data_IF_324775833596
#
_entry.id   IF_324775833596
#
_cell.length_a   1.000
_cell.length_b   1.000
_cell.length_c   1.000
_cell.angle_alpha   90.00
_cell.angle_beta   90.00
_cell.angle_gamma   90.00
#
_symmetry.space_group_name_H-M   'P 1'
#
loop_
_entity.id
_entity.type
_entity.pdbx_description
1 polymer ?
#
# COMPACT_ATOMS: atom_id res chain seq x y z
N UNK A 1 30.68 -71.26 -33.21
CA UNK A 1 29.82 -71.27 -34.28
C UNK A 1 28.83 -70.25 -33.95
N UNK A 2 29.50 -69.57 -34.99
CA UNK A 2 28.34 -68.15 -35.95
C UNK A 2 27.72 -67.62 -34.94
N UNK A 3 27.82 -66.52 -35.38
CA UNK A 3 27.70 -65.30 -36.27
C UNK A 3 26.85 -64.05 -36.03
N UNK A 4 27.65 -63.03 -36.62
CA UNK A 4 26.60 -61.98 -37.13
C UNK A 4 25.66 -60.84 -36.72
N UNK A 5 26.05 -59.73 -36.22
CA UNK A 5 25.87 -58.60 -36.70
C UNK A 5 24.88 -57.96 -37.50
N UNK A 6 24.77 -56.53 -37.50
CA UNK A 6 24.22 -55.31 -36.43
C UNK A 6 23.05 -55.13 -37.25
N UNK A 7 22.19 -54.49 -35.93
CA UNK A 7 21.38 -53.34 -36.39
C UNK A 7 20.91 -52.00 -36.16
N UNK A 8 20.87 -51.00 -36.70
CA UNK A 8 20.80 -49.60 -36.40
C UNK A 8 19.14 -49.35 -35.88
N UNK A 9 19.20 -48.54 -35.06
CA UNK A 9 17.93 -48.23 -34.76
C UNK A 9 17.99 -46.86 -34.52
N UNK A 10 17.54 -45.92 -35.23
CA UNK A 10 17.25 -44.11 -34.82
C UNK A 10 16.84 -43.91 -33.65
N UNK A 11 17.43 -43.52 -32.46
CA UNK A 11 16.31 -42.87 -30.80
C UNK A 11 16.73 -41.55 -31.83
N UNK A 12 15.49 -40.64 -31.58
CA UNK A 12 14.88 -39.59 -31.38
C UNK A 12 15.41 -38.93 -30.39
N UNK A 13 15.93 -37.87 -30.71
CA UNK A 13 16.68 -37.18 -29.47
C UNK A 13 16.15 -35.61 -29.41
N UNK A 14 14.75 -35.50 -28.57
CA UNK A 14 14.21 -34.26 -28.24
C UNK A 14 14.87 -33.19 -27.93
N UNK A 15 15.05 -32.14 -28.53
CA UNK A 15 16.15 -30.66 -27.86
C UNK A 15 15.49 -30.19 -26.52
N UNK A 16 16.24 -30.48 -25.72
CA UNK A 16 16.18 -29.35 -24.40
C UNK A 16 16.79 -28.40 -24.61
N UNK A 17 16.12 -27.24 -25.21
CA UNK A 17 16.24 -25.67 -25.76
C UNK A 17 16.61 -24.87 -24.75
N UNK A 18 17.39 -25.09 -23.97
CA UNK A 18 17.75 -24.13 -22.84
C UNK A 18 19.33 -23.12 -23.42
N UNK A 19 19.00 -22.47 -24.53
CA UNK A 19 20.05 -22.08 -24.98
C UNK A 19 20.50 -20.51 -23.81
N UNK A 20 21.10 -21.00 -23.29
CA UNK A 20 21.78 -19.82 -22.26
C UNK A 20 22.38 -18.50 -23.23
N UNK A 21 21.52 -17.65 -23.27
CA UNK A 21 22.04 -15.86 -23.71
C UNK A 21 23.85 -15.97 -23.07
N UNK A 22 24.44 -16.14 -24.09
CA UNK A 22 25.77 -15.41 -23.98
C UNK A 22 25.38 -13.80 -24.21
N UNK A 23 25.68 -13.47 -23.36
CA UNK A 23 25.90 -11.36 -23.28
C UNK A 23 27.29 -11.27 -23.59
N UNK A 24 27.44 -10.76 -24.41
CA UNK A 24 28.89 -9.68 -24.77
C UNK A 24 29.05 -8.80 -23.60
N UNK A 25 29.86 -9.42 -23.25
CA UNK A 25 30.98 -8.74 -21.59
C UNK A 25 31.64 -7.60 -21.93
N UNK A 26 31.50 -6.61 -22.87
CA UNK A 26 32.47 -5.66 -23.32
C UNK A 26 31.40 -4.34 -23.25
N UNK A 27 31.66 -3.69 -22.21
CA UNK A 27 31.77 -2.03 -21.38
C UNK A 27 29.92 -1.83 -21.13
N UNK A 28 29.58 -1.56 -19.97
CA UNK A 28 28.47 -1.36 -19.40
C UNK A 28 28.03 -2.66 -18.11
N UNK A 29 29.24 -3.70 -17.98
CA UNK A 29 28.80 -4.90 -16.96
C UNK A 29 28.12 -4.35 -15.48
N UNK A 30 28.88 -3.36 -14.92
CA UNK A 30 28.95 -2.82 -13.31
C UNK A 30 27.39 -2.93 -13.23
N UNK A 31 26.49 -2.60 -14.15
CA UNK A 31 24.98 -2.47 -13.38
C UNK A 31 23.90 -3.37 -13.87
N UNK A 32 24.45 -4.30 -14.88
CA UNK A 32 23.55 -5.66 -15.37
C UNK A 32 23.82 -6.97 -14.24
N UNK A 33 22.18 -7.51 -13.86
CA UNK A 33 22.16 -8.71 -13.25
C UNK A 33 22.03 -9.77 -14.21
N UNK A 34 22.49 -10.77 -13.99
CA UNK A 34 22.24 -11.91 -14.73
C UNK A 34 20.78 -12.20 -15.99
N UNK A 35 20.97 -12.09 -16.91
CA UNK A 35 19.74 -11.94 -17.75
C UNK A 35 19.17 -10.64 -18.00
N UNK A 36 20.17 -9.37 -18.07
CA UNK A 36 20.44 -8.25 -18.44
C UNK A 36 19.14 -7.22 -17.97
N UNK A 37 19.14 -7.63 -16.65
CA UNK A 37 18.63 -6.70 -15.97
C UNK A 37 19.10 -5.37 -15.01
N UNK A 38 18.69 -4.47 -15.12
CA UNK A 38 19.13 -3.65 -14.22
C UNK A 38 19.10 -3.44 -12.39
N UNK A 39 21.14 -3.82 -11.87
CA UNK A 39 21.21 -3.93 -10.40
C UNK A 39 20.69 -2.40 -9.61
N UNK A 40 19.92 -2.24 -8.97
CA UNK A 40 19.67 -1.22 -8.59
C UNK A 40 20.66 -0.69 -7.23
N UNK A 41 21.09 -1.83 -6.78
CA UNK A 41 21.87 -1.26 -6.01
C UNK A 41 23.49 -1.23 -6.26
N UNK A 42 23.49 -2.24 -7.41
CA UNK A 42 25.03 -1.55 -8.15
C UNK A 42 25.05 -0.02 -8.73
N UNK A 43 23.92 -0.07 -9.32
CA UNK A 43 23.67 1.55 -9.49
C UNK A 43 23.86 2.90 -8.15
N UNK A 44 23.28 2.28 -7.58
CA UNK A 44 23.16 3.78 -6.15
C UNK A 44 24.17 3.21 -5.39
N UNK A 45 25.02 2.04 -5.32
CA UNK A 45 26.55 2.20 -5.10
C UNK A 45 27.44 3.17 -5.57
N UNK A 46 27.47 3.05 -7.20
CA UNK A 46 28.46 3.93 -8.09
C UNK A 46 27.97 5.66 -7.27
N UNK A 47 26.66 5.75 -7.08
CA UNK A 47 25.87 7.10 -7.17
C UNK A 47 26.63 7.62 -5.70
N UNK A 48 26.94 6.88 -4.41
CA UNK A 48 27.44 7.49 -3.23
C UNK A 48 28.76 7.20 -3.69
N UNK A 49 29.60 6.04 -4.00
CA UNK A 49 30.95 6.36 -4.44
C UNK A 49 31.49 7.65 -4.94
N UNK A 50 30.43 7.98 -6.14
CA UNK A 50 31.13 9.59 -6.80
C UNK A 50 30.71 10.66 -5.97
N UNK A 51 29.71 10.64 -5.04
CA UNK A 51 29.64 11.83 -4.07
C UNK A 51 30.32 12.02 -3.01
N UNK A 52 30.91 10.56 -2.54
CA UNK A 52 32.31 10.59 -1.60
C UNK A 52 33.27 11.33 -2.32
N UNK A 53 33.58 10.63 -3.24
CA UNK A 53 34.90 11.41 -4.74
C UNK A 53 34.94 12.45 -5.02
N UNK A 54 33.48 13.42 -4.58
CA UNK A 54 33.36 14.96 -4.53
C UNK A 54 33.10 15.02 -6.15
N UNK A 55 32.34 13.98 -6.98
CA UNK A 55 31.96 13.63 -8.26
C UNK A 55 30.25 14.27 -8.78
N UNK A 56 29.53 15.51 -8.16
CA UNK A 56 28.25 15.47 -8.34
C UNK A 56 27.81 15.52 -9.76
N UNK A 57 28.22 15.58 -10.68
CA UNK A 57 28.05 15.35 -11.88
C UNK A 57 28.47 14.34 -12.60
N UNK A 58 28.67 13.13 -11.63
CA UNK A 58 27.88 11.63 -11.73
C UNK A 58 26.79 11.23 -12.64
N UNK A 59 26.50 10.70 -13.27
CA UNK A 59 25.95 9.87 -13.96
C UNK A 59 25.10 8.67 -14.44
N UNK A 60 25.11 7.91 -14.14
CA UNK A 60 25.41 6.07 -14.48
C UNK A 60 24.72 5.86 -15.94
N UNK A 61 25.06 4.97 -16.66
CA UNK A 61 24.60 5.07 -18.06
C UNK A 61 24.43 3.46 -17.95
N UNK A 62 23.34 2.78 -18.28
CA UNK A 62 23.47 1.34 -18.87
C UNK A 62 23.81 1.42 -20.17
N UNK A 63 23.82 0.25 -20.83
CA UNK A 63 24.15 -0.31 -22.37
C UNK A 63 23.48 -1.42 -22.12
N UNK A 64 22.75 -1.94 -23.27
CA UNK A 64 22.10 -2.92 -24.18
C UNK A 64 21.94 -3.04 -25.51
N UNK A 65 23.01 -3.85 -25.81
CA UNK A 65 22.87 -4.45 -26.99
C UNK A 65 21.72 -5.57 -27.33
N UNK A 66 20.79 -5.10 -28.22
CA UNK A 66 19.83 -6.19 -28.91
C UNK A 66 20.30 -7.98 -29.48
N UNK A 67 20.39 -8.71 -28.88
CA UNK A 67 20.30 -10.35 -29.33
C UNK A 67 18.99 -10.04 -30.47
N UNK A 68 18.15 -9.75 -30.63
CA UNK A 68 17.35 -9.90 -31.71
C UNK A 68 16.43 -8.55 -31.87
N UNK A 69 15.43 -8.70 -32.67
CA UNK A 69 14.61 -7.52 -33.15
C UNK A 69 13.18 -7.63 -32.35
N UNK A 70 13.30 -6.37 -31.45
CA UNK A 70 12.49 -5.86 -31.20
C UNK A 70 11.27 -5.28 -31.63
N UNK A 71 9.67 -6.29 -31.21
CA UNK A 71 8.90 -5.40 -31.65
C UNK A 71 7.76 -4.11 -31.36
N UNK A 72 8.49 -4.58 -29.75
CA UNK A 72 7.92 -3.93 -28.82
C UNK A 72 8.19 -1.71 -28.74
N UNK A 73 7.48 -1.27 -28.34
CA UNK A 73 8.09 -0.15 -27.97
C UNK A 73 9.27 -0.07 -27.07
N UNK A 74 10.30 1.21 -26.94
CA UNK A 74 11.31 1.11 -26.56
C UNK A 74 11.08 1.44 -25.31
N UNK A 75 10.31 1.77 -24.33
CA UNK A 75 9.24 2.27 -23.04
C UNK A 75 8.94 1.19 -22.50
N UNK A 76 8.67 0.33 -22.98
CA UNK A 76 8.18 -1.07 -22.81
C UNK A 76 9.04 -1.82 -22.66
N UNK A 77 10.38 -1.91 -23.61
CA UNK A 77 11.25 -2.87 -23.27
C UNK A 77 12.20 -2.47 -22.07
N UNK A 78 12.70 -1.09 -22.03
CA UNK A 78 13.41 -0.36 -20.82
C UNK A 78 12.95 -1.08 -19.68
N UNK A 79 11.07 -0.77 -19.56
CA UNK A 79 10.65 -1.72 -18.48
C UNK A 79 10.51 -2.92 -17.90
N UNK A 80 11.18 -3.78 -19.00
CA UNK A 80 10.99 -5.04 -18.68
C UNK A 80 12.82 -5.49 -17.87
N UNK A 81 13.68 -4.34 -17.88
CA UNK A 81 15.07 -4.54 -17.80
C UNK A 81 15.51 -3.62 -16.44
N UNK A 82 14.84 -2.30 -16.70
CA UNK A 82 15.25 -1.33 -15.31
C UNK A 82 13.35 -1.54 -14.47
N UNK A 83 13.68 -2.43 -13.63
CA UNK A 83 12.17 -2.63 -12.72
C UNK A 83 12.18 -1.76 -11.77
N UNK A 84 12.95 -0.95 -11.13
CA UNK A 84 12.61 -0.08 -10.24
C UNK A 84 11.88 1.02 -11.12
N UNK A 85 11.90 1.05 -12.08
CA UNK A 85 11.37 2.85 -12.34
C UNK A 85 10.07 2.55 -12.98
N UNK A 86 8.79 3.48 -12.75
CA UNK A 86 7.80 3.00 -13.75
C UNK A 86 8.00 3.37 -15.19
N UNK A 87 7.06 2.95 -15.64
CA UNK A 87 6.92 2.74 -17.68
C UNK A 87 6.54 4.41 -17.98
N UNK A 88 5.90 5.02 -16.79
CA UNK A 88 5.54 6.27 -17.48
C UNK A 88 6.93 7.47 -17.20
N UNK A 89 8.23 7.00 -16.19
CA UNK A 89 9.03 7.79 -15.73
C UNK A 89 10.56 7.23 -17.01
N UNK A 90 9.99 5.95 -17.28
CA UNK A 90 11.03 6.13 -18.93
C UNK A 90 10.45 6.81 -19.78
N UNK A 91 9.48 7.03 -19.98
CA UNK A 91 8.46 7.37 -21.14
C UNK A 91 8.88 9.08 -21.28
N UNK A 92 9.17 9.42 -19.77
CA UNK A 92 9.29 11.06 -19.41
C UNK A 92 11.03 10.97 -19.82
N UNK A 93 12.07 10.50 -19.49
CA UNK A 93 13.13 10.24 -19.55
C UNK A 93 13.44 10.39 -20.95
N UNK A 94 12.86 9.42 -22.17
CA UNK A 94 13.39 9.11 -23.41
C UNK A 94 12.78 10.41 -23.76
N UNK A 95 11.64 10.78 -24.12
CA UNK A 95 11.51 12.03 -24.35
C UNK A 95 12.05 13.90 -23.91
N UNK A 96 12.84 13.59 -22.96
CA UNK A 96 14.16 14.29 -22.29
C UNK A 96 15.23 14.21 -22.76
N UNK A 97 15.32 13.18 -24.09
CA UNK A 97 16.64 12.98 -24.22
C UNK A 97 17.69 11.86 -23.69
N UNK A 98 16.74 11.37 -22.49
CA UNK A 98 17.99 10.58 -21.60
C UNK A 98 18.01 8.85 -22.06
N UNK A 99 17.80 8.74 -23.29
CA UNK A 99 17.95 7.53 -23.92
C UNK A 99 18.68 7.61 -25.26
N UNK A 100 19.23 6.90 -25.97
CA UNK A 100 19.73 6.97 -27.18
C UNK A 100 19.85 5.57 -27.61
N UNK A 101 19.57 5.71 -29.21
CA UNK A 101 19.95 4.16 -29.86
C UNK A 101 21.04 4.39 -30.99
N UNK A 102 21.94 3.57 -31.04
CA UNK A 102 23.06 3.93 -31.94
C UNK A 102 23.67 5.21 -31.57
N UNK A 103 23.87 5.94 -30.63
CA UNK A 103 24.53 7.14 -30.20
C UNK A 103 23.43 8.06 -30.53
N UNK A 104 22.42 8.03 -31.26
CA UNK A 104 21.17 8.99 -31.56
C UNK A 104 20.28 9.26 -30.61
N UNK A 105 19.69 10.57 -30.39
CA UNK A 105 18.49 10.45 -29.18
C UNK A 105 17.89 9.49 -29.66
N UNK A 106 17.23 8.82 -28.62
CA UNK A 106 15.98 7.72 -29.03
C UNK A 106 14.35 8.94 -29.05
N UNK A 107 13.22 8.09 -29.93
CA UNK A 107 12.18 8.96 -29.62
C UNK A 107 11.41 7.26 -28.74
N UNK A 108 10.37 7.61 -28.47
CA UNK A 108 9.40 6.37 -27.79
C UNK A 108 9.33 5.14 -28.36
N UNK A 109 9.07 5.24 -29.47
CA UNK A 109 9.03 4.02 -30.63
C UNK A 109 9.77 3.82 -31.93
N UNK A 110 11.38 3.86 -32.05
CA UNK A 110 12.24 3.44 -32.22
C UNK A 110 12.12 2.06 -33.08
N UNK A 111 12.12 1.18 -34.43
CA UNK A 111 12.55 -0.23 -34.34
C UNK A 111 13.54 -0.31 -33.99
N UNK A 112 13.16 -1.01 -33.15
CA UNK A 112 14.26 -1.77 -32.86
C UNK A 112 15.22 -2.94 -33.17
N UNK A 113 16.15 -3.06 -33.76
CA UNK A 113 16.55 -4.11 -34.35
C UNK A 113 17.95 -4.91 -33.40
N UNK A 114 18.15 -6.18 -34.30
CA UNK A 114 19.36 -7.09 -33.90
C UNK A 114 20.25 -6.29 -33.73
N UNK A 115 21.21 -6.54 -33.09
CA UNK A 115 22.55 -5.44 -32.56
C UNK A 115 22.68 -4.01 -32.87
N UNK A 116 21.01 -3.08 -32.41
CA UNK A 116 20.81 -2.03 -31.73
C UNK A 116 21.67 -1.56 -31.10
N UNK A 117 22.32 -0.96 -30.43
CA UNK A 117 22.67 -0.26 -28.71
C UNK A 117 21.68 0.53 -28.71
N UNK A 118 21.08 0.50 -27.10
CA UNK A 118 20.28 1.42 -26.42
C UNK A 118 21.74 1.38 -25.16
N UNK A 119 21.62 2.91 -25.26
CA UNK A 119 21.75 3.61 -23.60
C UNK A 119 21.00 4.46 -23.08
N UNK A 120 21.19 3.91 -21.38
CA UNK A 120 19.77 4.73 -21.04
C UNK A 120 20.77 5.39 -19.95
N UNK A 121 20.22 6.28 -19.65
CA UNK A 121 20.79 7.48 -18.56
C UNK A 121 20.06 6.83 -17.07
N UNK A 122 20.72 6.50 -16.23
CA UNK A 122 20.01 5.72 -14.88
C UNK A 122 19.85 7.16 -13.55
N UNK A 123 19.04 8.05 -13.22
CA UNK A 123 18.73 8.53 -11.71
C UNK A 123 19.54 7.32 -10.99
N UNK A 124 19.97 8.05 -10.14
CA UNK A 124 20.13 7.84 -8.56
C UNK A 124 18.35 6.78 -8.34
N UNK A 125 18.50 5.55 -7.87
CA UNK A 125 17.46 4.76 -7.51
C UNK A 125 16.76 5.46 -6.58
N UNK A 126 16.16 5.76 -6.03
CA UNK A 126 15.55 6.22 -4.31
C UNK A 126 16.14 5.26 -3.32
N UNK A 127 16.70 6.27 -2.29
CA UNK A 127 17.21 5.57 -1.35
C UNK A 127 16.79 4.79 -0.82
N UNK A 128 17.00 3.46 -0.10
CA UNK A 128 16.08 2.38 0.21
C UNK A 128 16.10 3.04 1.43
N UNK A 129 17.27 3.59 2.06
CA UNK A 129 17.17 4.17 3.19
C UNK A 129 16.08 4.71 3.68
N UNK A 130 15.47 4.46 4.76
CA UNK A 130 14.30 5.40 4.99
C UNK A 130 14.96 6.29 6.09
N UNK A 131 15.13 7.57 6.10
CA UNK A 131 16.12 9.08 7.19
C UNK A 131 14.67 8.62 8.23
N UNK A 132 15.09 8.68 9.27
CA UNK A 132 14.58 8.90 11.00
C UNK A 132 13.96 9.82 10.18
N UNK A 133 12.71 9.89 11.61
CA UNK A 133 12.06 11.39 11.41
C UNK A 133 11.50 11.03 12.96
N UNK A 134 11.43 12.18 14.18
CA UNK A 134 11.24 12.42 15.24
C UNK A 134 9.18 12.48 15.11
N UNK A 135 8.84 11.74 14.94
CA UNK A 135 7.53 11.36 14.96
C UNK A 135 7.01 10.67 16.27
N UNK A 136 6.01 11.10 17.29
CA UNK A 136 5.82 10.41 18.37
C UNK A 136 4.17 9.36 17.74
N UNK A 137 4.90 8.09 18.21
CA UNK A 137 4.62 6.90 17.88
C UNK A 137 3.87 6.48 19.57
N UNK A 138 2.17 5.77 18.82
CA UNK A 138 1.49 5.23 20.59
C UNK A 138 1.62 3.82 19.85
N UNK A 139 2.61 3.13 20.85
CA UNK A 139 3.16 1.91 20.86
C UNK A 139 2.05 0.93 22.07
N UNK A 140 1.22 -0.17 21.26
CA UNK A 140 0.24 -0.76 22.27
C UNK A 140 0.99 -2.50 22.33
N UNK A 141 1.34 -2.63 22.09
CA UNK A 141 2.58 -3.83 22.29
C UNK A 141 4.32 -3.91 20.66
N UNK A 142 4.96 -4.32 22.01
CA UNK A 142 6.28 -4.59 21.19
C UNK A 142 6.80 -6.08 21.78
N UNK A 143 7.40 -6.64 20.96
CA UNK A 143 8.44 -7.93 21.93
C UNK A 143 9.11 -7.48 20.62
N UNK A 144 10.14 -8.97 20.57
CA UNK A 144 11.40 -9.37 19.62
C UNK A 144 11.08 -9.72 18.46
N UNK A 145 9.70 -9.84 17.86
CA UNK A 145 8.93 -10.11 16.52
C UNK A 145 8.17 -8.62 15.91
N UNK A 146 7.41 -8.42 16.69
CA UNK A 146 6.36 -7.83 15.86
C UNK A 146 6.13 -6.15 17.09
N UNK A 147 5.79 -5.28 16.36
CA UNK A 147 5.37 -3.94 16.73
C UNK A 147 3.68 -3.67 16.58
N UNK A 148 3.32 -3.45 18.08
CA UNK A 148 1.44 -3.04 17.36
C UNK A 148 1.19 -1.84 18.02
N UNK A 149 0.83 -0.54 17.04
CA UNK A 149 0.56 0.83 16.88
C UNK A 149 -0.75 0.71 17.15
N UNK A 150 -1.07 2.35 17.80
CA UNK A 150 -2.37 3.16 17.80
C UNK A 150 -1.32 4.17 16.74
N UNK A 151 -1.93 3.94 15.25
CA UNK A 151 -1.86 5.01 14.34
C UNK A 151 -2.39 6.18 14.30
N UNK A 152 -1.54 7.16 14.31
CA UNK A 152 -2.25 8.63 14.33
C UNK A 152 -3.15 8.98 12.72
N UNK A 153 -3.82 9.75 12.41
CA UNK A 153 -4.33 10.04 11.22
C UNK A 153 -3.12 11.11 10.72
N UNK A 154 -3.15 11.38 9.55
CA UNK A 154 -2.36 12.34 8.53
C UNK A 154 -1.11 12.27 8.08
N UNK A 155 -0.84 11.02 8.61
CA UNK A 155 0.15 10.33 8.68
C UNK A 155 0.11 8.94 7.46
N UNK A 156 1.27 8.64 5.92
CA UNK A 156 1.10 7.82 5.48
C UNK A 156 2.11 6.59 5.96
N UNK A 157 1.65 5.52 6.09
CA UNK A 157 2.45 3.95 6.36
C UNK A 157 3.23 4.02 6.01
N UNK A 158 4.10 4.51 4.51
CA UNK A 158 4.90 3.90 4.02
C UNK A 158 5.19 5.00 2.86
N UNK A 159 6.56 4.91 2.39
CA UNK A 159 7.25 6.22 1.07
C UNK A 159 5.92 6.14 0.41
N UNK A 160 5.61 7.34 -0.39
CA UNK A 160 4.93 7.37 -1.86
C UNK A 160 5.82 7.84 -2.94
N UNK A 161 5.07 8.02 -3.96
CA UNK A 161 5.96 8.73 -4.96
C UNK A 161 6.10 10.54 -4.82
N UNK A 162 5.84 11.21 -3.80
CA UNK A 162 5.86 12.36 -3.43
C UNK A 162 6.19 12.56 -2.18
N UNK A 163 6.15 11.56 -1.60
CA UNK A 163 6.49 12.07 0.10
C UNK A 163 7.13 10.99 0.48
N UNK A 164 8.31 11.22 0.39
CA UNK A 164 9.50 10.29 1.14
C UNK A 164 10.06 10.32 2.39
N UNK A 165 9.60 11.14 3.37
CA UNK A 165 9.16 11.97 4.62
C UNK A 165 8.27 11.75 5.29
N UNK A 166 8.31 12.11 6.75
CA UNK A 166 6.93 12.31 7.78
C UNK A 166 6.01 11.11 7.14
N UNK A 167 6.71 9.54 7.06
CA UNK A 167 5.83 8.20 6.92
C UNK A 167 6.07 7.65 8.40
N UNK A 168 4.83 6.90 8.75
CA UNK A 168 5.29 5.87 10.05
C UNK A 168 6.35 5.17 9.33
N UNK A 169 6.95 4.75 8.91
CA UNK A 169 8.27 3.67 8.58
C UNK A 169 9.49 5.27 8.95
N UNK A 170 9.56 6.09 8.60
CA UNK A 170 10.59 7.08 9.19
C UNK A 170 10.38 7.81 10.78
N UNK A 171 9.10 7.36 11.27
CA UNK A 171 8.71 7.34 12.49
C UNK A 171 9.99 6.11 13.27
N UNK A 172 9.31 4.86 12.61
CA UNK A 172 10.15 3.69 13.26
C UNK A 172 11.46 3.47 12.76
N UNK A 173 12.09 4.00 11.83
CA UNK A 173 13.38 4.15 12.01
C UNK A 173 14.05 5.03 13.59
N UNK A 174 13.37 6.21 13.48
CA UNK A 174 13.73 7.05 14.70
C UNK A 174 13.33 6.25 16.05
N UNK A 175 12.62 5.79 16.14
CA UNK A 175 12.02 4.85 17.28
C UNK A 175 13.23 3.88 17.54
N UNK A 176 12.93 2.77 16.99
CA UNK A 176 14.19 2.14 16.65
C UNK A 176 15.88 2.35 17.37
N UNK A 177 16.40 3.37 16.61
CA UNK A 177 17.35 4.55 16.78
C UNK A 177 18.02 4.50 18.28
N UNK A 178 16.61 5.16 18.82
CA UNK A 178 16.24 6.17 19.96
C UNK A 178 16.28 5.09 21.49
N UNK A 179 15.55 3.56 21.04
CA UNK A 179 15.35 2.87 22.21
C UNK A 179 16.28 1.76 22.11
N UNK A 180 16.76 1.66 20.79
CA UNK A 180 17.58 0.11 21.28
C UNK A 180 17.29 -1.54 20.76
N UNK A 181 15.54 -0.82 20.69
CA UNK A 181 14.37 -2.23 20.37
C UNK A 181 14.66 -3.07 20.06
N UNK A 182 15.30 -2.71 18.51
CA UNK A 182 15.53 -3.12 17.42
C UNK A 182 15.19 -2.55 16.27
N UNK A 183 15.23 -3.56 14.96
CA UNK A 183 14.76 -3.20 13.61
C UNK A 183 13.47 -3.68 13.14
N UNK A 184 13.27 -3.07 11.91
CA UNK A 184 12.37 -3.48 11.07
C UNK A 184 13.00 -4.93 10.25
N UNK A 185 12.09 -5.50 9.99
CA UNK A 185 12.03 -6.80 8.97
C UNK A 185 12.68 -6.08 7.86
N UNK A 186 13.62 -6.61 6.89
CA UNK A 186 14.16 -6.45 6.02
C UNK A 186 13.31 -6.38 4.71
N UNK A 187 12.87 -7.24 4.94
CA UNK A 187 11.73 -7.73 3.75
C UNK A 187 10.75 -6.55 3.10
N UNK A 188 10.59 -6.20 1.67
CA UNK A 188 10.58 -5.10 1.19
C UNK A 188 11.28 -3.95 1.36
N UNK A 189 12.64 -3.86 2.04
CA UNK A 189 13.31 -2.72 1.54
C UNK A 189 13.60 -2.44 0.55
N UNK A 190 13.60 -3.13 -0.63
CA UNK A 190 13.92 -2.97 -2.37
C UNK A 190 12.49 -2.29 -2.66
N UNK A 191 11.41 -2.31 -2.08
CA UNK A 191 10.33 -1.48 -2.52
C UNK A 191 10.39 0.44 -0.85
N UNK A 192 11.26 0.21 -0.66
CA UNK A 192 10.68 1.54 0.68
C UNK A 192 10.03 0.88 1.76
N UNK A 193 9.63 -0.36 2.29
CA UNK A 193 8.72 -0.71 2.59
C UNK A 193 9.12 -1.71 3.55
N UNK A 194 10.06 -1.94 4.75
CA UNK A 194 10.41 -2.94 5.25
C UNK A 194 9.37 -2.98 6.90
N UNK A 195 9.09 -4.29 7.02
CA UNK A 195 8.30 -4.27 8.13
C UNK A 195 6.92 -4.58 7.90
N UNK A 196 6.60 -3.74 6.99
CA UNK A 196 5.22 -3.65 6.27
C UNK A 196 4.35 -4.66 5.79
N UNK A 197 3.55 -5.73 7.11
CA UNK A 197 2.58 -6.39 6.57
C UNK A 197 1.04 -5.86 6.34
N UNK A 198 0.81 -5.06 6.84
CA UNK A 198 -0.17 -4.36 6.03
C UNK A 198 -0.36 -2.65 6.17
N UNK A 199 -1.34 -2.22 6.01
CA UNK A 199 -1.77 -0.09 5.54
C UNK A 199 -2.95 0.10 6.18
N UNK A 200 -3.38 1.03 6.63
CA UNK A 200 -3.99 2.11 6.91
C UNK A 200 -4.02 3.16 5.91
N UNK A 201 -5.14 3.63 5.36
CA UNK A 201 -4.75 4.98 4.99
C UNK A 201 -4.43 6.47 5.76
N UNK A 202 -4.12 7.25 4.91
CA UNK A 202 -3.52 8.19 5.46
C UNK A 202 -3.78 8.98 6.66
N UNK A 203 -5.51 9.25 7.07
CA UNK A 203 -6.46 9.69 7.51
C UNK A 203 -7.40 9.12 8.37
N UNK A 204 -6.89 7.70 8.65
CA UNK A 204 -7.71 6.39 9.10
C UNK A 204 -6.72 5.62 10.58
N UNK A 205 -7.23 6.39 11.22
CA UNK A 205 -6.26 6.06 12.66
C UNK A 205 -5.96 4.50 13.99
N UNK A 206 -5.92 4.18 14.36
CA UNK A 206 -6.11 3.18 15.39
C UNK A 206 -5.05 1.82 14.73
N UNK A 207 -5.54 0.51 15.13
CA UNK A 207 -4.73 -0.53 15.43
C UNK A 207 -3.55 -1.12 13.80
N UNK A 208 -2.14 -0.82 14.13
CA UNK A 208 -1.83 -1.39 12.54
C UNK A 208 -0.25 -2.36 13.75
N UNK A 209 0.07 -3.19 12.62
CA UNK A 209 1.05 -4.06 13.40
C UNK A 209 2.47 -4.45 12.24
N UNK A 210 3.32 -3.94 12.71
CA UNK A 210 4.88 -4.15 11.81
C UNK A 210 5.88 -4.94 12.05
N UNK A 211 6.05 -5.84 11.64
CA UNK A 211 7.39 -7.00 11.49
C UNK A 211 8.78 -6.29 12.18
N UNK A 212 8.95 -6.97 12.96
CA UNK A 212 10.42 -6.75 13.38
C UNK A 212 11.67 -7.47 12.77
N UNK A 213 11.10 -8.54 12.06
CA UNK A 213 12.01 -9.78 11.56
C UNK A 213 11.68 -10.59 10.65
N UNK A 214 12.28 -11.26 9.54
CA UNK A 214 11.86 -11.75 8.54
C UNK A 214 10.64 -12.54 8.87
N UNK A 215 11.08 -13.61 9.38
CA UNK A 215 10.11 -14.64 9.56
C UNK A 215 8.86 -14.19 10.22
N UNK A 216 8.60 -13.28 11.30
CA UNK A 216 7.49 -12.86 11.26
C UNK A 216 6.65 -11.92 10.58
N UNK A 217 7.66 -11.40 9.67
CA UNK A 217 6.66 -10.81 8.39
C UNK A 217 6.03 -11.78 7.26
N UNK A 218 6.59 -12.92 7.17
CA UNK A 218 6.25 -13.94 6.24
C UNK A 218 5.23 -14.44 6.86
N UNK A 219 5.52 -14.83 7.90
CA UNK A 219 3.88 -15.58 9.01
C UNK A 219 2.56 -14.70 9.31
N UNK A 220 3.38 -13.22 9.24
CA UNK A 220 2.10 -12.46 9.72
C UNK A 220 1.26 -11.91 8.14
N UNK A 221 2.62 -12.12 6.73
CA UNK A 221 1.96 -11.55 5.53
C UNK A 221 0.57 -13.38 4.80
N UNK A 222 1.45 -14.10 5.60
CA UNK A 222 0.46 -15.45 5.28
C UNK A 222 -0.85 -15.43 6.14
N UNK A 223 -0.68 -15.10 7.25
CA UNK A 223 -1.76 -14.43 8.34
C UNK A 223 -3.12 -13.65 7.43
N UNK A 224 -2.70 -12.80 7.08
CA UNK A 224 -2.95 -11.38 6.72
C UNK A 224 -3.79 -12.19 5.12
N UNK A 225 -2.98 -12.87 4.49
CA UNK A 225 -3.45 -13.39 2.86
C UNK A 225 -4.90 -14.48 3.17
N UNK A 226 -4.63 -15.56 4.38
CA UNK A 226 -5.22 -16.45 4.72
C UNK A 226 -6.26 -15.82 5.06
N UNK A 227 -6.71 -14.67 5.52
CA UNK A 227 -7.69 -13.89 6.37
C UNK A 227 -7.60 -14.72 7.67
N UNK A 228 -6.53 -14.67 8.37
CA UNK A 228 -6.67 -15.13 9.86
C UNK A 228 -6.59 -13.90 11.23
N UNK A 229 -6.99 -12.71 10.15
CA UNK A 229 -6.57 -11.21 11.43
C UNK A 229 -8.21 -10.90 11.59
N UNK A 230 -8.34 -10.91 12.41
CA UNK A 230 -9.85 -10.02 13.06
C UNK A 230 -9.40 -8.71 12.96
N UNK A 231 -10.39 -7.92 12.07
CA UNK A 231 -9.98 -6.44 12.04
C UNK A 231 -10.95 -5.11 11.57
N UNK A 232 -11.38 -4.80 13.00
CA UNK A 232 -12.63 -4.13 13.63
C UNK A 232 -12.77 -2.66 13.20
N UNK A 233 -13.09 -1.99 13.02
CA UNK A 233 -13.14 -0.62 12.73
C UNK A 233 -14.04 -0.23 13.01
N UNK A 234 -14.53 0.87 13.75
CA UNK A 234 -15.14 2.13 13.74
C UNK A 234 -15.32 3.45 12.77
N UNK A 235 -16.57 3.41 12.39
CA UNK A 235 -16.93 4.81 11.12
C UNK A 235 -17.94 5.50 12.07
N UNK A 236 -18.26 6.75 12.21
CA UNK A 236 -19.39 7.65 11.98
C UNK A 236 -19.67 8.02 10.76
N UNK A 237 -20.90 7.84 10.47
CA UNK A 237 -21.60 8.03 9.06
C UNK A 237 -22.48 9.13 8.57
N UNK A 238 -22.97 9.77 8.18
CA UNK A 238 -24.46 10.45 7.75
C UNK A 238 -25.33 9.18 7.42
N UNK A 239 -26.63 9.63 7.84
CA UNK A 239 -27.85 9.30 7.69
C UNK A 239 -27.63 7.39 8.95
N UNK A 240 -29.15 7.37 8.80
CA UNK A 240 -29.25 5.79 9.78
C UNK A 240 -29.15 4.96 8.91
N UNK A 241 -28.08 4.07 9.00
CA UNK A 241 -28.15 2.67 8.59
C UNK A 241 -29.16 2.02 9.60
N UNK A 242 -30.31 1.41 8.42
CA UNK A 242 -31.77 0.81 9.30
C UNK A 242 -31.73 -0.56 9.66
N UNK A 243 -30.55 -1.09 9.26
CA UNK A 243 -30.33 -2.75 9.22
C UNK A 243 -28.95 -2.55 10.19
N UNK A 244 -29.39 -3.04 11.08
CA UNK A 244 -28.72 -3.39 12.55
C UNK A 244 -27.52 -3.98 12.31
N UNK A 245 -27.51 -5.29 11.40
CA UNK A 245 -26.23 -6.18 10.61
C UNK A 245 -26.30 -6.19 9.70
N UNK A 246 -25.59 -5.96 8.20
CA UNK A 246 -25.59 -6.48 7.32
C UNK A 246 -23.94 -6.89 6.71
N UNK A 247 -23.76 -8.10 5.44
CA UNK A 247 -22.62 -8.62 4.81
C UNK A 247 -22.80 -7.18 3.67
N UNK A 248 -21.81 -6.66 2.98
CA UNK A 248 -21.42 -5.45 2.20
C UNK A 248 -20.74 -6.28 1.37
N UNK A 249 -20.91 -7.27 0.75
CA UNK A 249 -20.29 -7.56 -1.22
C UNK A 249 -20.10 -7.09 -1.95
N UNK A 250 -19.41 -6.48 -2.58
CA UNK A 250 -19.60 -5.60 -3.84
C UNK A 250 -17.99 -5.70 -4.29
N UNK A 251 -17.53 -5.98 -5.19
CA UNK A 251 -16.48 -5.78 -6.16
C UNK A 251 -15.73 -4.38 -6.64
N UNK A 252 -14.57 -4.44 -5.62
CA UNK A 252 -13.83 -3.01 -6.08
C UNK A 252 -12.83 -3.04 -6.58
N UNK A 253 -12.96 -1.70 -7.81
CA UNK A 253 -11.69 -1.50 -8.25
C UNK A 253 -11.39 0.39 -8.70
N UNK A 254 -10.14 -0.22 -9.60
CA UNK A 254 -9.89 1.80 -9.67
C UNK A 254 -11.72 2.73 -10.43
N UNK A 255 -11.02 3.59 -10.33
CA UNK A 255 -12.14 4.39 -10.72
C UNK A 255 -11.53 5.02 -12.13
N UNK A 256 -12.85 4.44 -13.38
CA UNK A 256 -12.71 4.34 -14.81
C UNK A 256 -12.65 5.70 -15.20
N UNK A 257 -12.72 6.65 -14.65
CA UNK A 257 -11.71 8.15 -14.91
C UNK A 257 -10.00 8.28 -14.74
N UNK A 258 -9.54 8.69 -15.66
CA UNK A 258 -8.16 9.22 -15.81
C UNK A 258 -7.56 10.43 -15.03
N UNK A 259 -9.03 11.31 -15.02
CA UNK A 259 -8.67 12.57 -14.48
C UNK A 259 -7.94 12.57 -13.59
N UNK A 260 -6.70 13.32 -13.41
CA UNK A 260 -6.22 14.01 -12.08
C UNK A 260 -6.95 14.01 -10.73
N UNK A 261 -6.59 13.48 -9.88
CA UNK A 261 -7.41 13.39 -8.85
C UNK A 261 -8.45 12.41 -8.71
N UNK A 262 -8.72 11.36 -9.99
CA UNK A 262 -9.76 10.13 -9.73
C UNK A 262 -8.96 8.85 -9.66
N UNK A 263 -7.08 8.96 -10.13
CA UNK A 263 -6.75 7.69 -10.09
C UNK A 263 -6.39 6.86 -8.63
N UNK A 264 -6.76 7.98 -7.75
CA UNK A 264 -6.49 7.35 -6.23
C UNK A 264 -7.82 6.59 -5.58
N UNK A 265 -9.07 6.92 -6.35
CA UNK A 265 -10.33 6.61 -6.23
C UNK A 265 -10.66 5.29 -6.51
N UNK A 266 -11.45 4.37 -5.87
CA UNK A 266 -11.57 3.45 -5.72
C UNK A 266 -13.72 3.56 -5.98
N UNK A 267 -14.29 2.08 -6.89
CA UNK A 267 -15.24 2.36 -7.22
C UNK A 267 -15.55 0.89 -6.70
N UNK A 268 -17.37 0.55 -6.31
CA UNK A 268 -17.80 -0.83 -6.70
C UNK A 268 -17.83 -0.90 -8.41
N UNK A 269 -17.11 -1.70 -8.92
CA UNK A 269 -17.05 -2.42 -10.49
C UNK A 269 -17.38 -3.77 -10.36
N UNK A 270 -18.06 -4.09 -11.65
CA UNK A 270 -18.87 -5.40 -11.80
C UNK A 270 -17.82 -6.33 -13.01
N UNK A 271 -16.97 -5.31 -13.35
CA UNK A 271 -16.27 -5.81 -14.60
C UNK A 271 -14.90 -6.28 -14.38
N UNK A 272 -14.18 -7.09 -15.12
CA UNK A 272 -13.13 -7.82 -14.76
C UNK A 272 -11.80 -6.98 -14.22
N UNK A 273 -11.81 -5.62 -13.71
CA UNK A 273 -11.22 -4.58 -12.88
C UNK A 273 -11.70 -5.10 -11.52
N UNK A 274 -13.00 -5.67 -11.37
CA UNK A 274 -13.05 -5.47 -9.72
C UNK A 274 -13.11 -6.90 -8.98
N UNK A 275 -12.49 -6.52 -8.20
CA UNK A 275 -11.75 -7.44 -7.21
C UNK A 275 -12.97 -8.02 -5.63
N UNK A 276 -13.41 -8.86 -5.89
CA UNK A 276 -14.16 -9.41 -4.50
C UNK A 276 -13.70 -8.48 -3.45
N UNK A 277 -14.97 -8.19 -2.78
CA UNK A 277 -14.64 -7.48 -1.20
C UNK A 277 -15.75 -7.70 -0.03
N UNK A 278 -15.23 -7.23 1.03
CA UNK A 278 -16.54 -8.45 1.59
C UNK A 278 -16.26 -7.52 3.03
N UNK A 279 -17.49 -6.55 3.66
CA UNK A 279 -17.40 -5.95 4.65
C UNK A 279 -18.84 -6.47 5.42
N UNK A 280 -18.42 -6.52 6.71
CA UNK A 280 -19.46 -7.00 7.66
C UNK A 280 -19.82 -5.46 8.51
N UNK A 281 -20.93 -4.72 8.55
CA UNK A 281 -21.49 -3.79 9.27
C UNK A 281 -22.59 -3.73 10.43
N UNK A 282 -21.72 -3.75 11.28
CA UNK A 282 -22.35 -3.70 12.24
C UNK A 282 -23.48 -2.03 13.28
N UNK A 283 -24.33 -1.66 13.01
CA UNK A 283 -24.80 -0.47 14.40
C UNK A 283 -24.45 -0.58 15.30
N UNK A 284 -24.01 0.24 16.23
CA UNK A 284 -23.60 0.55 17.71
C UNK A 284 -24.58 1.94 17.88
N UNK A 285 -24.74 2.91 17.45
CA UNK A 285 -25.71 3.71 18.46
C UNK A 285 -26.23 4.62 16.60
N UNK A 286 -27.19 5.20 16.92
CA UNK A 286 -27.53 5.98 15.65
C UNK A 286 -28.25 7.25 16.98
N UNK A 287 -28.46 8.53 16.00
CA UNK A 287 -28.28 9.98 16.18
C UNK A 287 -29.48 10.51 15.36
N UNK A 288 -30.03 11.50 16.02
CA UNK A 288 -30.91 12.39 15.52
C UNK A 288 -30.82 14.09 16.00
N UNK A 289 -29.70 14.60 15.59
CA UNK A 289 -29.47 16.35 15.52
C UNK A 289 -30.68 16.80 15.21
N UNK A 290 -31.16 17.88 15.56
CA UNK A 290 -32.02 18.82 15.41
C UNK A 290 -31.24 19.49 13.99
N UNK A 291 -32.66 20.24 13.36
CA UNK A 291 -31.98 20.98 12.22
C UNK A 291 -30.97 22.24 12.44
N UNK A 292 -29.96 22.22 11.12
CA UNK A 292 -28.90 22.88 11.36
C UNK A 292 -29.89 24.93 11.23
N UNK A 293 -29.45 25.46 11.86
CA UNK A 293 -30.03 27.10 11.71
C UNK A 293 -30.33 27.09 10.64
N UNK A 294 -31.53 27.71 10.09
CA UNK A 294 -32.57 27.73 8.93
C UNK A 294 -32.57 27.08 8.17
N UNK A 295 -33.00 25.44 8.44
CA UNK A 295 -33.14 24.27 8.09
C UNK A 295 -34.12 23.45 8.43
N UNK A 296 -35.28 23.00 8.06
CA UNK A 296 -36.39 22.10 8.27
C UNK A 296 -35.81 20.64 9.15
N UNK A 297 -34.71 20.32 8.21
CA UNK A 297 -34.51 18.75 8.11
C UNK A 297 -33.60 18.48 9.31
N UNK A 298 -33.93 17.45 9.88
CA UNK A 298 -33.00 16.60 11.50
C UNK A 298 -32.07 16.03 10.66
N UNK A 299 -30.70 16.09 11.09
CA UNK A 299 -29.77 15.52 10.78
C UNK A 299 -29.32 14.45 11.47
N UNK A 300 -29.37 13.48 10.62
CA UNK A 300 -29.07 12.06 11.03
C UNK A 300 -27.60 11.08 10.89
N UNK A 301 -27.18 10.13 12.16
CA UNK A 301 -25.67 10.23 12.17
C UNK A 301 -26.12 8.32 12.41
N UNK A 302 -25.12 7.32 12.20
CA UNK A 302 -24.58 6.49 12.75
C UNK A 302 -23.44 6.02 13.13
N UNK A 303 -23.22 5.55 14.52
CA UNK A 303 -22.05 5.08 14.73
C UNK A 303 -22.00 3.80 14.11
N UNK A 304 -20.98 3.02 13.59
CA UNK A 304 -21.07 1.37 12.73
C UNK A 304 -19.58 0.78 13.38
N UNK A 305 -19.69 -0.07 13.78
CA UNK A 305 -18.45 -1.13 13.58
C UNK A 305 -18.64 -2.30 12.48
N UNK A 306 -17.27 -2.03 11.59
CA UNK A 306 -17.14 -2.76 10.77
C UNK A 306 -16.06 -3.52 10.46
N UNK A 307 -16.16 -5.35 10.12
CA UNK A 307 -15.35 -6.44 10.27
C UNK A 307 -15.30 -6.66 9.00
N UNK A 308 -13.44 -6.44 8.32
CA UNK A 308 -12.87 -6.62 7.05
C UNK A 308 -12.81 -7.89 7.02
N UNK A 309 -13.80 -8.82 6.10
CA UNK A 309 -13.15 -9.93 5.91
C UNK A 309 -12.46 -9.97 4.51
N UNK A 310 -11.88 -8.92 3.88
CA UNK A 310 -10.86 -8.45 2.75
C UNK A 310 -9.71 -7.30 3.07
N UNK A 311 -9.27 -6.67 2.44
CA UNK A 311 -8.64 -5.93 2.72
C UNK A 311 -8.12 -4.94 1.45
N UNK A 312 -9.22 -4.10 0.66
CA UNK A 312 -8.93 -3.74 -0.40
C UNK A 312 -8.69 -2.29 -0.37
N UNK A 313 -7.93 -1.14 -1.48
CA UNK A 313 -8.07 -0.44 -0.76
C UNK A 313 -8.93 0.83 -1.02
N UNK A 314 -9.06 1.49 0.04
CA UNK A 314 -10.61 2.26 0.34
C UNK A 314 -12.06 1.72 0.82
N UNK A 315 -11.64 0.62 0.52
CA UNK A 315 -12.78 -0.70 1.22
C UNK A 315 -14.12 -0.16 2.09
N UNK A 316 -14.11 0.06 2.81
CA UNK A 316 -14.93 0.77 3.94
C UNK A 316 -15.47 1.88 3.49
N UNK A 317 -14.63 2.80 3.22
CA UNK A 317 -15.02 4.23 2.95
C UNK A 317 -16.11 4.18 0.71
N UNK A 318 -16.03 3.06 0.23
CA UNK A 318 -16.27 2.65 -0.79
C UNK A 318 -17.68 2.35 -0.54
N UNK A 319 -17.62 1.05 -0.24
CA UNK A 319 -18.56 0.50 0.63
C UNK A 319 -19.78 1.29 1.07
N UNK A 320 -20.05 2.20 2.29
CA UNK A 320 -19.93 2.62 2.51
C UNK A 320 -20.91 4.07 2.22
N UNK A 321 -20.11 4.76 1.09
CA UNK A 321 -20.75 6.27 0.00
C UNK A 321 -21.56 4.96 -0.72
N UNK A 322 -21.49 4.18 -1.39
CA UNK A 322 -22.22 3.14 -2.41
C UNK A 322 -23.67 3.36 -1.67
N UNK A 323 -23.44 2.61 -0.63
CA UNK A 323 -24.63 2.65 0.41
C UNK A 323 -25.40 3.92 0.70
N UNK A 324 -24.86 4.78 0.53
CA UNK A 324 -25.83 6.13 0.52
C UNK A 324 -25.01 7.14 1.93
N UNK A 325 -24.36 6.13 2.69
CA UNK A 325 -23.59 6.21 4.35
C UNK A 325 -22.27 6.75 4.14
N UNK A 326 -22.27 7.41 3.38
CA UNK A 326 -20.66 8.31 3.51
C UNK A 326 -20.04 8.42 4.90
N UNK A 327 -18.72 8.29 5.38
CA UNK A 327 -18.39 8.36 6.40
C UNK A 327 -18.18 10.12 6.49
N UNK A 328 -18.56 10.36 8.15
CA UNK A 328 -18.34 11.99 8.29
C UNK A 328 -16.48 12.35 7.91
N UNK A 329 -16.66 13.89 7.12
CA UNK A 329 -15.67 14.08 7.21
C UNK A 329 -14.39 13.36 5.81
N UNK A 330 -15.16 12.23 5.14
CA UNK A 330 -14.48 11.97 3.71
C UNK A 330 -15.19 12.59 2.55
N UNK A 331 -14.62 13.64 2.19
CA UNK A 331 -14.50 14.57 1.28
C UNK A 331 -14.49 13.63 -0.34
N UNK A 332 -13.02 13.03 -0.14
CA UNK A 332 -12.73 12.02 -1.69
C UNK A 332 -14.30 11.00 -1.83
N UNK A 333 -15.13 10.75 -0.76
CA UNK A 333 -15.90 9.85 -0.78
C UNK A 333 -17.62 10.78 -0.46
N UNK A 334 -17.59 11.52 -0.70
CA UNK A 334 -18.53 12.89 -0.45
C UNK A 334 -19.08 12.52 0.87
N UNK A 335 -18.18 12.51 2.14
CA UNK A 335 -18.74 12.73 3.35
C UNK A 335 -18.49 14.03 3.62
N UNK A 336 -19.50 14.95 4.48
CA UNK A 336 -19.89 16.11 4.46
C UNK A 336 -18.43 16.59 6.32
N UNK A 337 -18.09 17.44 6.98
CA UNK A 337 -17.65 17.47 8.26
C UNK A 337 -18.70 17.29 8.39
N UNK A 338 -18.90 17.03 9.90
CA UNK A 338 -19.38 17.47 11.34
C UNK A 338 -19.27 18.44 12.06
N UNK A 339 -20.11 19.42 12.00
CA UNK A 339 -20.40 20.35 12.66
C UNK A 339 -21.36 20.72 14.11
N UNK A 340 -20.99 21.41 14.93
CA UNK A 340 -21.64 21.87 16.27
C UNK A 340 -22.58 22.64 15.94
N UNK A 341 -23.45 23.06 16.96
CA UNK A 341 -24.42 24.17 17.20
C UNK A 341 -24.49 25.14 16.34
N UNK A 342 -23.03 25.76 16.51
CA UNK A 342 -23.14 27.30 16.47
C UNK A 342 -21.98 26.84 14.59
N UNK A 343 -21.86 25.79 14.27
CA UNK A 343 -21.37 25.73 12.89
C UNK A 343 -20.28 25.38 12.62
N UNK A 344 -19.52 25.56 13.99
CA UNK A 344 -17.83 25.59 14.04
C UNK A 344 -17.74 23.50 13.42
N UNK A 345 -16.45 23.03 12.87
CA UNK A 345 -16.53 22.11 12.27
C UNK A 345 -15.53 21.04 13.67
N UNK A 346 -15.85 19.96 13.94
CA UNK A 346 -15.53 18.99 15.27
C UNK A 346 -14.56 18.29 14.52
N UNK A 347 -14.49 17.86 12.96
CA UNK A 347 -13.78 17.06 11.95
C UNK A 347 -13.83 17.20 10.53
N UNK A 348 -13.07 16.91 9.90
CA UNK A 348 -12.50 17.77 8.47
C UNK A 348 -12.16 16.30 7.97
N UNK A 349 -11.69 15.13 8.49
CA UNK A 349 -10.85 14.01 8.46
C UNK A 349 -12.11 12.61 7.97
N UNK A 350 -11.82 11.64 7.84
CA UNK A 350 -12.44 10.93 7.90
C UNK A 350 -12.60 10.18 9.03
N UNK A 351 -14.03 9.87 9.64
CA UNK A 351 -14.42 9.37 11.25
C UNK A 351 -13.80 8.11 11.03
N UNK A 352 -13.00 7.13 10.88
CA UNK A 352 -12.50 5.66 10.54
C UNK A 352 -11.71 5.60 11.36
N UNK A 353 -11.28 4.76 12.42
CA UNK A 353 -10.63 4.24 13.31
C UNK A 353 -10.88 2.83 12.86
N UNK A 354 -9.41 2.21 13.14
CA UNK A 354 -9.06 0.85 13.20
C UNK A 354 -9.00 0.60 14.73
N UNK A 355 -10.52 -0.36 14.83
CA UNK A 355 -10.61 -0.40 16.97
C UNK A 355 -9.54 -1.53 17.49
N UNK A 356 -10.07 -2.97 16.54
CA UNK A 356 -9.28 -3.91 16.83
C UNK A 356 -8.49 -4.38 15.64
N UNK A 357 -7.46 -5.16 16.21
CA UNK A 357 -6.42 -6.01 15.35
C UNK A 357 -6.32 -7.24 16.01
N UNK A 358 -6.62 -8.46 15.66
CA UNK A 358 -6.75 -9.91 16.28
C UNK A 358 -6.08 -10.80 15.33
N UNK A 359 -5.21 -11.40 16.49
CA UNK A 359 -4.43 -12.66 15.40
C UNK A 359 -3.67 -13.59 16.37
N UNK A 360 -3.02 -14.75 15.70
CA UNK A 360 -2.34 -15.32 16.67
C UNK A 360 -0.81 -14.89 16.28
N UNK A 361 0.00 -14.94 17.51
CA UNK A 361 1.26 -14.31 17.49
C UNK A 361 2.00 -14.91 16.42
N UNK A 362 3.34 -14.68 15.98
CA UNK A 362 3.63 -15.47 14.69
C UNK A 362 4.69 -16.06 15.08
N UNK A 363 4.93 -16.30 15.97
CA UNK A 363 5.99 -16.94 16.60
C UNK A 363 5.80 -18.30 17.52
N UNK A 364 4.86 -17.42 18.84
CA UNK A 364 4.02 -18.48 19.86
C UNK A 364 2.86 -19.17 19.39
N UNK A 365 2.36 -18.21 18.27
CA UNK A 365 0.79 -18.38 17.99
C UNK A 365 -0.21 -18.44 18.87
N UNK A 366 0.33 -17.88 20.50
CA UNK A 366 -0.87 -17.63 21.37
C UNK A 366 -1.53 -16.70 20.40
N UNK A 367 -2.79 -16.95 21.06
CA UNK A 367 -4.41 -15.68 20.24
C UNK A 367 -3.64 -13.86 20.90
N UNK A 368 -4.01 -13.06 20.17
CA UNK A 368 -3.57 -11.71 20.40
C UNK A 368 -4.70 -10.98 20.36
N UNK A 369 -4.85 -9.63 21.15
CA UNK A 369 -6.13 -8.87 20.72
C UNK A 369 -5.84 -7.62 21.26
N UNK A 370 -5.09 -6.50 20.21
CA UNK A 370 -5.38 -5.34 20.80
C UNK A 370 -6.58 -4.21 20.06
N UNK A 371 -6.59 -3.54 21.18
CA UNK A 371 -7.94 -2.48 21.04
C UNK A 371 -7.10 -1.12 21.39
N UNK A 372 -7.16 -0.71 19.82
CA UNK A 372 -6.53 0.83 20.07
C UNK A 372 -7.95 2.06 20.26
N UNK A 373 -7.31 2.85 21.57
CA UNK A 373 -8.26 3.81 22.38
C UNK A 373 -8.88 4.97 21.10
N UNK A 374 -9.96 5.29 20.67
CA UNK A 374 -10.22 6.20 19.83
C UNK A 374 -8.86 7.47 19.83
N UNK A 375 -8.59 8.12 18.64
CA UNK A 375 -8.44 9.53 19.29
C UNK A 375 -9.64 10.67 19.25
N UNK A 376 -8.42 11.58 20.14
CA UNK A 376 -9.45 12.93 20.52
C UNK A 376 -10.60 13.63 19.67
N UNK A 377 -10.76 13.44 18.40
CA UNK A 377 -11.60 14.02 17.20
C UNK A 377 -12.65 12.95 17.44
N UNK A 378 -12.52 12.05 16.78
CA UNK A 378 -13.67 11.28 16.87
C UNK A 378 -13.93 10.73 18.09
N UNK A 379 -13.21 11.02 19.23
CA UNK A 379 -14.24 10.44 20.40
C UNK A 379 -15.23 12.04 20.41
N UNK A 380 -14.67 13.25 20.41
CA UNK A 380 -15.40 14.73 20.57
C UNK A 380 -16.55 14.41 19.31
N UNK A 381 -16.68 13.96 18.53
CA UNK A 381 -17.87 13.82 17.44
C UNK A 381 -19.03 12.63 18.38
N UNK A 382 -18.17 11.78 19.35
CA UNK A 382 -19.52 10.56 18.97
C UNK A 382 -20.20 11.49 20.16
N UNK A 383 -19.12 11.92 21.34
CA UNK A 383 -19.43 12.50 22.40
C UNK A 383 -20.82 13.73 22.56
N UNK A 384 -20.19 14.69 21.45
CA UNK A 384 -20.90 15.40 20.68
C UNK A 384 -22.78 14.72 20.38
N UNK A 385 -22.57 14.18 19.73
CA UNK A 385 -23.96 13.27 19.08
C UNK A 385 -24.50 12.64 20.63
N UNK A 386 -23.68 12.21 21.15
CA UNK A 386 -24.10 11.66 22.14
C UNK A 386 -25.32 12.33 23.41
N UNK A 387 -24.19 13.58 23.45
CA UNK A 387 -25.15 14.48 24.67
C UNK A 387 -25.94 15.41 23.80
N UNK A 388 -26.33 15.57 22.19
CA UNK A 388 -27.21 16.75 21.41
C UNK A 388 -28.03 15.25 20.55
N UNK A 389 -27.69 14.73 20.81
CA UNK A 389 -28.33 13.80 19.13
C UNK A 389 -29.39 12.40 18.98
N UNK A 390 -29.75 12.54 20.89
CA UNK A 390 -30.83 11.37 21.51
C UNK A 390 -30.58 10.11 20.71
N UNK A 391 -29.49 9.48 21.63
CA UNK A 391 -28.77 8.40 20.97
C UNK A 391 -29.67 7.17 20.95
N UNK A 392 -29.68 6.10 20.39
CA UNK A 392 -30.26 5.29 19.98
C UNK A 392 -29.20 4.08 20.22
N UNK A 393 -28.79 3.24 21.47
CA UNK A 393 -28.21 2.07 21.21
C UNK A 393 -28.86 0.78 20.69
N UNK A 394 -27.99 0.10 19.80
CA UNK A 394 -27.94 -1.04 19.28
C UNK A 394 -27.27 -1.83 19.91
N UNK A 395 -27.51 -2.78 20.11
CA UNK A 395 -26.71 -4.20 20.57
C UNK A 395 -27.02 -5.17 19.67
N UNK A 396 -25.77 -5.46 18.95
CA UNK A 396 -25.38 -6.73 18.03
C UNK A 396 -24.19 -7.55 18.66
N UNK A 397 -24.81 -9.01 18.82
CA UNK A 397 -24.05 -10.09 18.94
C UNK A 397 -22.23 -10.13 18.51
N UNK A 398 -21.23 -10.47 19.27
CA UNK A 398 -19.60 -10.38 18.68
C UNK A 398 -19.17 -8.79 18.50
N UNK A 399 -19.93 -7.70 18.74
CA UNK A 399 -19.34 -6.70 18.70
C UNK A 399 -18.31 -6.27 19.85
N UNK A 400 -17.03 -5.37 19.22
CA UNK A 400 -15.91 -4.85 20.40
C UNK A 400 -16.81 -4.51 21.77
N UNK A 401 -16.64 -4.33 23.04
CA UNK A 401 -17.07 -3.71 24.33
C UNK A 401 -16.71 -2.46 24.21
N UNK A 402 -17.62 -1.55 24.37
CA UNK A 402 -17.91 0.65 23.83
C UNK A 402 -16.34 0.62 25.22
N UNK A 403 -16.34 -0.31 26.28
CA UNK A 403 -15.25 0.37 27.19
C UNK A 403 -13.96 -0.17 26.81
N UNK A 404 -13.57 -1.09 26.20
CA UNK A 404 -12.24 -1.06 25.32
C UNK A 404 -12.17 -0.10 24.65
N UNK A 405 -12.86 0.82 23.98
CA UNK A 405 -12.72 1.63 22.71
C UNK A 405 -12.81 2.75 24.25
N UNK A 406 -12.70 3.24 25.29
CA UNK A 406 -12.76 4.30 26.25
C UNK A 406 -13.97 5.37 25.57
N UNK A 407 -15.51 4.37 25.19
CA UNK A 407 -16.45 5.26 24.81
C UNK A 407 -17.36 4.40 25.92
N UNK A 408 -17.36 4.80 27.28
CA UNK A 408 -18.32 4.64 28.26
C UNK A 408 -19.73 5.06 28.42
#
# INVERSE_FOLDING_TARGET
MTDTGPNTGSGNATPDGTQSESLDESLGGDFLLPGGKVDPVAVRRSYLNAREEGNDEFVAKVRFTLARDIRDRLDKYLTTRIKFMSRSKLQEMIDQGGATVNGSVAKSSPKLRVGDVIEMVIPAPPSGEIEPDDIPLRVLHEDEYILVLNKQPDIIVHPARAENRGTMLNALVHYFQTHQSGELSSVGEEFARPGVVHRLDRHTSGCIVFAKSDLAHWKMGSKFEQRQVDKRYLALVHDWVTKDEQLIDLPLGPHPSRVRGSREKRVVRFDDLGKASQTICRVRERYELPPARNKSVSRRYSLVELELLTGRTHQIRVHLSHLGHSIVGDDMYKGKPLLDLEGQTLIERQALHAALLGFNHPISEEPMVFVAPLRDEVRACIDFLRARGNPTPVFVEGTVPMERLALD
#
